data_IF_917259171385
#
_entry.id   IF_917259171385
#
_cell.length_a   1.000
_cell.length_b   1.000
_cell.length_c   1.000
_cell.angle_alpha   90.00
_cell.angle_beta   90.00
_cell.angle_gamma   90.00
#
_symmetry.space_group_name_H-M   'P 1'
#
loop_
_entity.id
_entity.type
_entity.pdbx_description
1 polymer ?
#
# COMPACT_ATOMS: atom_id res chain seq x y z
N UNK A 1 -17.95 -2.09 34.79
CA UNK A 1 -18.51 -3.41 33.64
C UNK A 1 -16.93 -3.82 33.50
N UNK A 2 -17.51 -5.45 33.84
CA UNK A 2 -16.25 -6.40 33.57
C UNK A 2 -16.45 -6.28 32.08
N UNK A 3 -15.36 -6.31 31.01
CA UNK A 3 -15.52 -6.73 29.66
C UNK A 3 -14.87 -8.31 29.85
N UNK A 4 -15.83 -8.68 29.08
CA UNK A 4 -16.12 -10.45 29.18
C UNK A 4 -14.70 -10.63 27.83
N UNK A 5 -13.42 -10.84 28.71
CA UNK A 5 -12.13 -10.88 27.72
C UNK A 5 -11.90 -12.24 27.32
N UNK A 6 -12.84 -13.38 27.33
CA UNK A 6 -13.27 -14.76 26.95
C UNK A 6 -14.16 -14.29 25.57
N UNK A 7 -15.00 -13.69 25.10
CA UNK A 7 -15.21 -13.14 23.92
C UNK A 7 -14.86 -13.06 22.93
N UNK A 8 -13.84 -12.71 22.70
CA UNK A 8 -12.68 -12.17 21.86
C UNK A 8 -11.58 -12.99 21.49
N UNK A 9 -11.41 -14.31 21.78
CA UNK A 9 -10.66 -15.09 21.91
C UNK A 9 -10.90 -15.68 20.41
N UNK A 10 -9.54 -16.07 19.77
CA UNK A 10 -9.41 -16.26 18.34
C UNK A 10 -9.89 -17.83 18.97
N UNK A 11 -11.10 -18.79 18.11
CA UNK A 11 -10.97 -19.90 18.34
C UNK A 11 -10.91 -20.81 17.26
N UNK A 12 -10.58 -21.99 17.30
CA UNK A 12 -10.66 -22.78 15.86
C UNK A 12 -11.95 -23.03 15.18
N UNK A 13 -11.80 -22.62 13.60
CA UNK A 13 -12.43 -22.81 12.64
C UNK A 13 -13.31 -24.29 12.64
N UNK A 14 -14.45 -23.71 12.84
CA UNK A 14 -15.30 -24.61 12.14
C UNK A 14 -15.67 -25.44 11.35
N UNK A 15 -15.38 -24.16 10.12
CA UNK A 15 -15.43 -24.71 8.68
C UNK A 15 -13.86 -23.80 7.74
N UNK A 16 -13.01 -24.36 7.38
CA UNK A 16 -12.28 -23.88 6.49
C UNK A 16 -12.64 -23.95 5.03
N UNK A 17 -12.54 -22.89 4.00
CA UNK A 17 -12.53 -22.66 2.51
C UNK A 17 -11.52 -22.65 2.31
N UNK A 18 -10.98 -23.39 1.10
CA UNK A 18 -9.78 -23.15 -0.02
C UNK A 18 -10.31 -22.86 -1.41
N UNK A 19 -9.61 -21.70 -1.77
CA UNK A 19 -9.88 -21.89 -3.30
C UNK A 19 -8.59 -21.00 -3.81
N UNK A 20 -8.41 -21.53 -5.16
CA UNK A 20 -7.04 -21.37 -5.68
C UNK A 20 -7.33 -20.32 -7.16
N UNK A 21 -7.14 -19.13 -6.86
CA UNK A 21 -6.75 -17.96 -7.10
C UNK A 21 -7.96 -17.85 -9.04
N UNK A 22 -6.98 -18.70 -9.37
CA UNK A 22 -7.51 -19.25 -10.95
C UNK A 22 -8.45 -20.52 -11.50
N UNK A 23 -9.42 -20.54 -10.27
CA UNK A 23 -10.27 -21.78 -10.60
C UNK A 23 -11.52 -21.75 -9.50
N UNK A 24 -12.41 -21.48 -10.39
CA UNK A 24 -13.87 -21.98 -9.50
C UNK A 24 -14.21 -22.72 -8.48
N UNK A 25 -13.35 -23.64 -8.02
CA UNK A 25 -12.75 -24.72 -7.19
C UNK A 25 -13.08 -24.26 -5.59
N UNK A 26 -13.95 -24.37 -5.03
CA UNK A 26 -14.23 -23.81 -3.43
C UNK A 26 -14.21 -25.56 -3.20
N UNK A 27 -13.01 -25.51 -1.83
CA UNK A 27 -12.98 -26.92 -0.93
C UNK A 27 -13.83 -26.55 0.24
N UNK A 28 -14.51 -27.04 1.02
CA UNK A 28 -14.50 -26.91 1.91
C UNK A 28 -14.29 -28.51 2.75
N UNK A 29 -13.45 -27.50 4.04
CA UNK A 29 -12.81 -28.90 4.81
C UNK A 29 -13.22 -28.67 6.22
N UNK A 30 -13.96 -29.69 6.98
CA UNK A 30 -14.54 -29.40 8.45
C UNK A 30 -14.10 -30.71 9.37
N UNK A 31 -13.26 -30.46 10.16
CA UNK A 31 -13.06 -31.12 11.31
C UNK A 31 -13.24 -30.54 12.78
N UNK A 32 -13.87 -31.14 13.46
CA UNK A 32 -14.51 -30.76 14.59
C UNK A 32 -13.80 -31.02 15.70
N UNK A 33 -12.55 -31.58 15.40
CA UNK A 33 -11.69 -32.08 16.81
C UNK A 33 -9.88 -31.41 16.60
N UNK A 34 -9.83 -30.83 15.23
CA UNK A 34 -9.29 -29.37 15.58
C UNK A 34 -9.19 -28.50 16.58
N UNK A 35 -8.08 -28.34 17.09
CA UNK A 35 -8.02 -27.24 17.61
C UNK A 35 -7.40 -25.93 16.93
N UNK A 36 -7.03 -24.88 17.09
CA UNK A 36 -6.71 -24.04 16.61
C UNK A 36 -4.74 -24.15 15.70
N UNK A 37 -4.06 -24.73 16.45
CA UNK A 37 -2.51 -25.22 16.17
C UNK A 37 -2.68 -26.28 15.27
N UNK A 38 -3.39 -26.95 15.79
CA UNK A 38 -4.03 -28.44 14.69
C UNK A 38 -3.91 -28.00 13.01
N UNK A 39 -4.99 -26.71 13.07
CA UNK A 39 -4.85 -26.43 11.88
C UNK A 39 -4.03 -25.46 11.22
N UNK A 40 -2.83 -24.84 12.04
CA UNK A 40 -2.06 -24.42 11.50
C UNK A 40 -0.91 -24.97 11.25
N UNK A 41 -0.95 -26.14 11.80
CA UNK A 41 -0.01 -27.26 11.61
C UNK A 41 -0.53 -27.79 10.63
N UNK A 42 -1.38 -28.52 10.11
CA UNK A 42 -2.07 -29.04 9.12
C UNK A 42 -1.79 -28.09 7.65
N UNK A 43 -1.98 -26.79 7.58
CA UNK A 43 -2.03 -25.86 6.42
C UNK A 43 -0.26 -25.82 5.88
N UNK A 44 0.62 -25.55 7.25
CA UNK A 44 1.81 -25.68 6.84
C UNK A 44 2.30 -27.10 6.54
N UNK A 45 1.94 -28.04 7.03
CA UNK A 45 2.28 -29.45 6.35
C UNK A 45 2.18 -29.35 4.65
N UNK A 46 0.98 -29.18 4.00
CA UNK A 46 0.10 -29.13 3.11
C UNK A 46 1.37 -28.14 2.28
N UNK A 47 1.12 -26.97 2.37
CA UNK A 47 1.51 -25.77 2.14
C UNK A 47 2.62 -25.51 1.96
N UNK A 48 3.71 -25.54 2.96
CA UNK A 48 4.86 -25.19 3.59
C UNK A 48 5.10 -23.87 3.34
N UNK A 49 4.39 -23.59 3.92
CA UNK A 49 3.97 -21.87 4.02
C UNK A 49 5.67 -21.58 4.81
N UNK A 50 5.92 -20.52 4.67
CA UNK A 50 7.48 -19.94 5.84
C UNK A 50 7.06 -18.46 6.99
N UNK A 51 5.53 -17.94 6.29
CA UNK A 51 4.88 -17.63 7.11
C UNK A 51 3.44 -17.37 6.21
N UNK A 52 2.79 -16.12 7.30
CA UNK A 52 1.99 -15.21 6.85
C UNK A 52 2.21 -13.69 6.02
N UNK A 53 2.01 -13.91 4.51
CA UNK A 53 2.38 -12.68 3.97
C UNK A 53 1.26 -11.56 3.97
N UNK A 54 0.40 -11.66 4.52
CA UNK A 54 -0.95 -10.65 4.48
C UNK A 54 -1.99 -11.08 5.68
N UNK A 55 -2.21 -10.00 6.61
CA UNK A 55 -3.20 -10.09 7.21
C UNK A 55 -4.26 -8.57 7.26
N UNK A 56 -5.46 -8.64 6.85
CA UNK A 56 -6.26 -7.61 6.63
C UNK A 56 -7.36 -7.37 8.09
N UNK A 57 -7.48 -6.68 8.70
CA UNK A 57 -8.55 -5.83 9.43
C UNK A 57 -9.52 -4.95 8.82
N UNK A 58 -10.74 -5.49 8.58
CA UNK A 58 -11.75 -4.68 8.13
C UNK A 58 -12.92 -5.13 8.94
N UNK A 59 -14.20 -4.42 8.82
CA UNK A 59 -15.50 -4.35 9.65
C UNK A 59 -15.41 -5.51 10.65
N UNK A 60 -15.88 -5.30 11.62
CA UNK A 60 -16.28 -6.41 12.62
C UNK A 60 -14.82 -7.23 12.83
N UNK A 61 -13.80 -6.62 12.39
CA UNK A 61 -12.42 -7.77 12.88
C UNK A 61 -12.15 -7.43 14.44
N UNK A 62 -12.55 -6.26 15.43
CA UNK A 62 -12.78 -6.06 16.37
C UNK A 62 -13.15 -6.87 17.19
N UNK A 63 -13.95 -8.01 16.42
CA UNK A 63 -14.18 -9.53 17.53
C UNK A 63 -13.51 -10.19 17.75
N UNK A 64 -11.65 -10.35 17.26
CA UNK A 64 -10.43 -10.85 17.55
C UNK A 64 -9.80 -10.31 18.83
N UNK A 65 -9.47 -10.52 19.43
CA UNK A 65 -7.87 -10.95 20.51
C UNK A 65 -6.73 -10.78 19.56
N UNK A 66 -6.12 -9.07 19.11
CA UNK A 66 -4.54 -9.01 18.56
C UNK A 66 -3.52 -9.88 19.38
N UNK A 67 -3.70 -10.38 20.51
CA UNK A 67 -2.82 -11.22 20.93
C UNK A 67 -2.87 -12.53 20.22
N UNK A 68 -4.06 -13.38 20.40
CA UNK A 68 -3.83 -14.49 19.79
C UNK A 68 -3.91 -14.46 18.24
N UNK A 69 -4.84 -13.41 17.51
CA UNK A 69 -4.27 -13.44 15.79
C UNK A 69 -2.65 -13.32 15.73
N UNK A 70 -1.90 -12.76 16.56
CA UNK A 70 -0.19 -12.46 16.58
C UNK A 70 0.17 -13.75 17.09
N UNK A 71 -0.51 -14.74 18.21
CA UNK A 71 0.44 -15.40 18.54
C UNK A 71 0.21 -17.00 17.56
N UNK A 72 -0.97 -16.97 16.60
CA UNK A 72 -1.22 -18.39 15.24
C UNK A 72 -0.72 -17.99 14.19
N UNK A 73 -0.72 -16.54 13.76
CA UNK A 73 -0.20 -15.91 12.35
C UNK A 73 0.84 -15.56 12.53
N UNK A 74 1.75 -14.85 13.85
CA UNK A 74 3.35 -14.35 13.79
C UNK A 74 2.54 -12.82 13.08
N UNK A 75 3.96 -12.51 12.78
CA UNK A 75 3.89 -10.73 12.09
C UNK A 75 3.74 -11.01 10.44
N UNK A 76 2.85 -10.40 9.86
CA UNK A 76 2.95 -10.72 8.04
C UNK A 76 3.47 -9.93 7.32
N UNK A 77 4.20 -9.91 6.28
CA UNK A 77 5.23 -9.60 5.35
C UNK A 77 4.39 -7.66 5.39
N UNK A 78 2.68 -7.94 5.38
CA UNK A 78 1.91 -6.64 4.76
C UNK A 78 1.17 -7.34 5.51
N UNK A 79 0.21 -5.56 5.80
CA UNK A 79 -0.76 -5.15 7.01
C UNK A 79 -1.99 -4.31 5.86
N UNK A 80 -3.05 -5.06 6.05
CA UNK A 80 -4.19 -4.27 5.41
C UNK A 80 -4.98 -4.19 6.59
N UNK A 81 -5.36 -2.35 6.62
CA UNK A 81 -6.40 -2.32 8.03
C UNK A 81 -7.10 -1.10 7.16
N UNK A 82 -8.44 -1.51 6.77
CA UNK A 82 -9.85 -0.68 6.60
C UNK A 82 -10.24 -0.57 8.52
N UNK A 83 -11.26 0.58 7.93
CA UNK A 83 -11.86 0.75 8.31
C UNK A 83 -12.99 -0.32 9.68
N UNK A 84 -12.58 -0.90 10.80
CA UNK A 84 -12.84 -1.90 11.74
C UNK A 84 -14.48 -1.26 12.22
N UNK A 85 -14.67 -0.10 12.68
CA UNK A 85 -16.06 0.50 12.89
C UNK A 85 -15.56 0.81 14.89
N UNK A 86 -14.00 0.80 14.71
CA UNK A 86 -13.60 1.17 16.16
C UNK A 86 -12.26 1.73 16.04
N UNK A 87 -11.78 3.12 15.64
CA UNK A 87 -10.38 3.29 15.77
C UNK A 87 -9.65 3.66 16.85
N UNK A 88 -10.22 3.24 18.15
CA UNK A 88 -8.92 2.56 19.34
C UNK A 88 -8.21 1.38 19.23
N UNK A 89 -9.41 0.00 18.41
CA UNK A 89 -8.29 -0.69 18.15
C UNK A 89 -7.71 -0.44 16.59
N UNK A 90 -8.21 0.06 15.53
CA UNK A 90 -7.46 0.32 14.70
C UNK A 90 -5.67 0.92 14.84
N UNK A 91 -6.14 1.92 15.79
CA UNK A 91 -4.81 1.94 16.29
C UNK A 91 -3.97 0.85 17.17
N UNK A 92 -4.41 0.35 17.77
CA UNK A 92 -4.20 -1.34 18.77
C UNK A 92 -3.46 -1.94 17.35
N UNK A 93 -4.32 -2.00 16.61
CA UNK A 93 -3.82 -2.82 15.57
C UNK A 93 -2.18 -2.20 14.89
N UNK A 94 -2.34 -1.36 14.61
CA UNK A 94 -0.72 -1.04 13.73
C UNK A 94 0.13 -0.72 15.24
N UNK A 95 -0.14 -0.78 16.17
CA UNK A 95 0.91 -0.50 17.11
C UNK A 95 1.62 -2.25 17.42
N UNK A 96 0.59 -2.90 17.47
CA UNK A 96 0.72 -4.77 17.57
C UNK A 96 1.70 -5.17 16.44
N UNK A 97 1.66 -4.34 15.10
CA UNK A 97 2.02 -4.74 14.23
C UNK A 97 3.14 -3.90 13.39
N UNK A 98 3.72 -3.34 14.11
CA UNK A 98 4.44 -2.08 13.69
C UNK A 98 5.59 -2.12 13.21
N UNK A 99 5.77 -3.92 13.23
CA UNK A 99 6.93 -4.20 12.23
C UNK A 99 6.75 -4.89 10.97
N UNK A 100 5.94 -4.51 10.19
CA UNK A 100 5.36 -4.82 8.72
C UNK A 100 6.42 -4.51 8.11
N UNK A 101 6.85 -5.21 6.70
CA UNK A 101 7.60 -4.16 5.38
C UNK A 101 6.58 -3.59 4.52
N UNK A 102 5.37 -3.88 4.43
CA UNK A 102 4.56 -2.98 4.07
C UNK A 102 2.96 -2.87 4.60
N UNK A 103 2.43 -1.86 4.25
CA UNK A 103 1.10 -1.50 4.96
C UNK A 103 0.34 -0.97 3.77
N UNK A 104 -0.64 -1.27 3.65
CA UNK A 104 -1.91 -0.56 2.89
C UNK A 104 -2.86 -0.19 4.22
N UNK A 105 -3.27 0.92 3.80
CA UNK A 105 -4.42 1.46 5.34
C UNK A 105 -5.25 2.80 4.26
N UNK A 106 -6.62 2.91 5.07
CA UNK A 106 -7.40 3.59 4.17
C UNK A 106 -7.53 4.95 5.38
N UNK A 107 -7.31 6.32 4.78
CA UNK A 107 -7.71 7.24 6.18
C UNK A 107 -8.70 7.29 6.65
N UNK A 108 -9.95 6.49 6.55
CA UNK A 108 -10.92 6.66 7.76
C UNK A 108 -10.85 5.53 8.72
N UNK A 109 -9.56 4.64 8.91
CA UNK A 109 -9.13 4.39 10.44
C UNK A 109 -9.13 4.77 11.26
N UNK A 110 -8.72 6.40 10.81
CA UNK A 110 -9.09 6.97 11.96
C UNK A 110 -9.87 8.41 11.99
N UNK A 111 -10.33 8.83 13.41
CA UNK A 111 -11.34 9.81 13.15
C UNK A 111 -11.37 11.34 12.51
N UNK A 112 -10.24 11.82 12.10
CA UNK A 112 -9.88 13.05 11.35
C UNK A 112 -10.09 12.10 9.66
N UNK A 113 -10.37 11.34 9.83
CA UNK A 113 -9.74 10.75 8.21
C UNK A 113 -8.14 11.15 8.00
N UNK A 114 -7.21 11.46 8.88
CA UNK A 114 -5.62 11.76 8.20
C UNK A 114 -5.04 10.55 8.81
N UNK A 115 -4.24 10.35 8.19
CA UNK A 115 -3.24 9.00 8.19
C UNK A 115 -2.32 10.39 9.47
N UNK A 116 -2.03 9.29 10.56
CA UNK A 116 -0.78 9.99 11.97
C UNK A 116 0.24 10.03 10.59
N UNK A 117 1.47 11.36 10.96
CA UNK A 117 2.64 11.93 10.50
C UNK A 117 3.42 10.14 11.09
N UNK A 118 3.16 9.71 12.63
CA UNK A 118 4.12 8.75 12.74
C UNK A 118 4.04 7.68 12.42
N UNK A 119 2.91 7.12 11.28
CA UNK A 119 2.98 6.13 10.32
C UNK A 119 3.70 6.48 8.90
N UNK A 120 3.29 7.80 8.69
CA UNK A 120 3.70 8.33 7.39
C UNK A 120 5.15 8.19 6.88
N UNK A 121 6.23 8.78 8.51
CA UNK A 121 7.32 8.38 8.72
C UNK A 121 8.59 7.17 8.48
N UNK A 122 7.62 6.18 8.50
CA UNK A 122 8.16 4.87 8.78
C UNK A 122 8.53 4.62 7.88
N UNK A 123 10.12 3.78 7.74
CA UNK A 123 10.29 3.04 6.35
C UNK A 123 9.96 2.09 5.72
N UNK A 124 8.93 2.00 5.37
CA UNK A 124 8.11 0.44 4.55
C UNK A 124 9.23 0.86 3.18
N UNK A 125 8.67 -0.49 3.25
CA UNK A 125 9.08 -0.99 1.57
C UNK A 125 8.30 -0.91 0.95
N UNK A 126 6.84 -0.84 1.05
CA UNK A 126 5.71 -0.36 0.76
C UNK A 126 5.00 0.14 1.33
N UNK A 127 4.18 1.24 0.79
CA UNK A 127 2.92 2.09 1.72
C UNK A 127 1.39 3.11 0.70
N UNK A 128 1.09 1.94 0.67
CA UNK A 128 -0.43 2.11 0.01
C UNK A 128 -1.02 3.03 0.53
N UNK A 129 -1.92 4.12 0.59
CA UNK A 129 -2.85 4.75 0.81
C UNK A 129 -4.22 4.72 -0.29
N UNK A 130 -5.12 4.07 0.39
CA UNK A 130 -6.22 2.86 -0.66
C UNK A 130 -7.36 4.39 -0.12
N UNK A 131 -8.21 5.01 -0.66
CA UNK A 131 -9.32 5.37 -1.04
C UNK A 131 -10.58 4.91 -1.84
N UNK A 132 -10.08 3.85 -2.19
CA UNK A 132 -11.97 3.03 -3.43
C UNK A 132 -12.85 3.07 -2.26
N UNK A 133 -13.64 3.25 -2.70
CA UNK A 133 -15.23 2.91 -2.36
C UNK A 133 -15.80 4.45 -1.56
N UNK A 134 -14.89 5.24 -1.34
CA UNK A 134 -15.26 6.19 -0.98
C UNK A 134 -16.19 7.17 -1.38
N UNK A 135 -17.48 7.82 -0.97
CA UNK A 135 -18.24 9.03 -1.64
C UNK A 135 -17.30 10.24 -1.96
N UNK A 136 -16.69 10.48 -1.22
CA UNK A 136 -15.52 11.78 -1.43
C UNK A 136 -14.17 11.69 -0.73
N UNK A 137 -13.40 10.89 -1.29
CA UNK A 137 -12.35 10.56 -0.71
C UNK A 137 -11.46 12.34 -0.60
N UNK A 138 -10.49 12.03 0.11
CA UNK A 138 -9.95 12.73 0.38
C UNK A 138 -8.96 13.61 -0.11
N UNK A 139 -8.54 14.45 -0.61
CA UNK A 139 -7.27 15.07 -1.04
C UNK A 139 -6.25 14.89 -0.22
N UNK A 140 -5.23 13.44 -0.36
CA UNK A 140 -3.64 13.26 0.32
C UNK A 140 -2.97 14.69 0.59
N UNK A 141 -3.25 15.64 1.68
CA UNK A 141 -2.52 16.85 1.62
C UNK A 141 -0.98 16.74 1.12
N UNK A 142 -0.48 17.50 0.50
CA UNK A 142 0.86 17.70 -0.05
C UNK A 142 1.76 17.36 1.12
N UNK A 143 1.88 17.98 1.96
CA UNK A 143 2.47 18.11 3.61
C UNK A 143 2.56 16.57 4.05
N UNK A 144 1.53 16.14 3.73
CA UNK A 144 1.27 14.43 4.15
C UNK A 144 2.40 13.30 3.30
N UNK A 145 2.54 13.65 1.67
CA UNK A 145 2.84 13.15 0.77
C UNK A 145 4.80 13.71 1.27
N UNK A 146 5.07 14.92 1.56
CA UNK A 146 6.34 15.11 1.78
C UNK A 146 6.81 14.25 2.63
N UNK A 147 6.31 14.11 4.01
CA UNK A 147 6.74 13.28 5.18
C UNK A 147 6.68 11.77 5.11
N UNK A 148 6.40 10.95 3.66
CA UNK A 148 6.50 9.76 3.57
C UNK A 148 7.77 9.36 3.14
N UNK A 149 8.27 8.53 4.16
CA UNK A 149 9.20 8.00 4.04
C UNK A 149 9.58 6.44 3.36
N UNK A 150 8.97 5.71 2.52
CA UNK A 150 8.67 4.79 2.01
C UNK A 150 9.67 4.39 0.74
N UNK A 151 9.70 3.16 0.17
CA UNK A 151 10.30 2.94 -0.91
C UNK A 151 9.46 3.27 -2.14
N UNK A 152 8.09 2.11 -1.68
CA UNK A 152 7.13 2.25 -2.86
C UNK A 152 6.00 2.98 -2.32
N UNK A 153 5.31 3.72 -2.90
CA UNK A 153 4.35 4.25 -2.52
C UNK A 153 3.32 4.51 -3.82
N UNK A 154 2.00 4.17 -2.75
CA UNK A 154 1.09 4.50 -3.78
C UNK A 154 -0.03 4.67 -3.36
N UNK A 155 -0.90 5.74 -4.44
CA UNK A 155 -1.93 6.04 -3.67
C UNK A 155 -3.18 6.25 -4.71
N UNK A 156 -4.06 5.02 -3.86
CA UNK A 156 -5.55 5.23 -5.02
C UNK A 156 -6.46 6.19 -4.41
N UNK A 157 -7.53 6.12 -5.83
CA UNK A 157 -8.59 7.10 -5.69
C UNK A 157 -8.49 8.54 -5.42
N UNK A 158 -7.63 9.40 -5.42
CA UNK A 158 -7.02 10.64 -4.63
C UNK A 158 -7.91 12.13 -5.51
N UNK A 159 -8.16 12.55 -5.00
CA UNK A 159 -8.43 13.97 -5.83
C UNK A 159 -7.07 14.74 -5.15
N UNK A 160 -6.06 14.42 -6.72
CA UNK A 160 -5.26 15.49 -6.99
C UNK A 160 -4.82 16.25 -8.30
N UNK A 161 -5.06 17.13 -8.62
CA UNK A 161 -4.60 17.73 -9.75
C UNK A 161 -3.11 17.93 -10.34
N UNK A 162 -3.46 18.47 -11.60
CA UNK A 162 -1.92 18.54 -12.13
C UNK A 162 -0.73 19.47 -11.61
N UNK A 163 -1.33 20.38 -10.94
CA UNK A 163 -1.20 21.24 -10.34
C UNK A 163 -0.35 20.81 -8.80
N UNK A 164 -0.83 19.81 -8.27
CA UNK A 164 -0.43 19.34 -6.71
C UNK A 164 0.80 17.94 -6.89
N UNK A 165 0.70 17.44 -8.23
CA UNK A 165 1.40 16.55 -8.85
C UNK A 165 3.03 17.48 -9.54
N UNK A 166 2.78 18.46 -10.06
CA UNK A 166 3.85 19.64 -10.27
C UNK A 166 4.53 20.33 -9.15
N UNK A 167 3.36 20.47 -7.57
CA UNK A 167 4.35 20.63 -6.53
C UNK A 167 4.74 19.88 -5.77
N UNK A 168 4.59 17.53 -6.06
CA UNK A 168 5.54 17.32 -6.01
C UNK A 168 6.52 16.83 -6.22
N UNK A 169 7.10 17.05 -7.72
CA UNK A 169 8.15 16.62 -8.27
C UNK A 169 8.87 17.78 -8.02
N UNK A 170 8.29 19.17 -7.79
CA UNK A 170 9.61 20.31 -7.59
C UNK A 170 10.04 20.23 -5.86
N UNK A 171 9.21 19.51 -4.96
CA UNK A 171 9.46 18.80 -3.56
C UNK A 171 10.87 17.82 -3.89
N UNK A 172 10.30 16.66 -4.46
CA UNK A 172 11.11 15.84 -4.96
C UNK A 172 12.37 16.26 -5.16
N UNK A 173 12.56 17.03 -6.17
CA UNK A 173 13.82 17.91 -6.87
C UNK A 173 14.30 18.20 -5.92
N UNK A 174 14.02 19.27 -4.74
CA UNK A 174 14.66 19.44 -3.88
C UNK A 174 15.14 18.79 -2.62
N UNK A 175 14.68 17.42 -2.83
CA UNK A 175 15.52 16.31 -1.98
C UNK A 175 14.12 15.51 -1.12
N UNK A 176 12.88 15.83 -1.37
CA UNK A 176 11.68 15.41 -0.69
C UNK A 176 12.14 13.41 -0.86
N UNK A 177 11.27 12.94 0.19
CA UNK A 177 11.43 11.39 0.02
C UNK A 177 12.60 10.73 -0.71
N UNK A 178 13.54 10.99 0.27
CA UNK A 178 15.31 10.49 -0.68
C UNK A 178 15.30 9.28 -0.57
N UNK A 179 14.24 8.17 0.10
CA UNK A 179 14.39 6.63 -0.31
C UNK A 179 13.23 6.35 -1.10
N UNK A 180 12.61 7.26 -1.91
CA UNK A 180 11.77 6.66 -2.89
C UNK A 180 12.40 6.13 -4.11
N UNK A 181 11.54 4.92 -4.38
CA UNK A 181 12.32 4.40 -5.57
C UNK A 181 11.39 4.45 -6.44
N UNK A 182 9.84 4.03 -6.13
CA UNK A 182 8.40 4.12 -6.75
C UNK A 182 7.07 4.75 -6.40
N UNK A 183 6.72 5.95 -7.14
CA UNK A 183 5.17 6.37 -6.87
C UNK A 183 4.74 6.34 -7.82
N UNK A 184 2.87 5.79 -6.96
CA UNK A 184 1.76 5.74 -8.21
C UNK A 184 0.72 6.69 -7.39
N UNK A 185 0.28 7.58 -8.43
CA UNK A 185 -1.14 7.95 -8.16
C UNK A 185 -1.86 7.88 -8.94
N UNK A 186 -3.17 7.10 -8.40
CA UNK A 186 -4.35 6.81 -9.27
C UNK A 186 -5.36 7.54 -8.82
N UNK A 187 -5.39 8.89 -9.43
CA UNK A 187 -6.06 10.04 -9.76
C UNK A 187 -7.26 9.99 -10.20
N UNK A 188 -8.81 10.51 -9.18
CA UNK A 188 -9.70 11.14 -9.85
C UNK A 188 -9.93 11.80 -11.03
N UNK A 189 -10.39 11.40 -11.99
CA UNK A 189 -10.63 12.99 -12.72
C UNK A 189 -12.12 13.57 -12.61
N UNK A 190 -12.13 14.98 -12.39
CA UNK A 190 -13.33 15.92 -12.35
C UNK A 190 -13.57 16.32 -13.55
N UNK A 191 -14.92 15.79 -14.33
CA UNK A 191 -15.23 16.40 -15.53
C UNK A 191 -14.54 16.45 -16.66
N UNK A 192 -13.43 15.81 -16.90
CA UNK A 192 -12.64 15.70 -18.37
C UNK A 192 -11.47 16.67 -18.67
N UNK A 193 -11.31 16.97 -17.34
CA UNK A 193 -10.15 18.01 -17.09
C UNK A 193 -8.70 16.77 -17.33
N UNK A 194 -8.30 16.04 -18.41
CA UNK A 194 -7.04 15.44 -18.47
C UNK A 194 -6.26 15.83 -17.89
N UNK A 195 -5.01 14.96 -17.49
CA UNK A 195 -4.04 15.73 -16.29
C UNK A 195 -2.82 16.14 -17.92
N UNK A 196 -2.96 17.42 -17.93
CA UNK A 196 -2.34 18.28 -19.15
C UNK A 196 -0.84 18.04 -18.63
N UNK A 197 -0.16 17.24 -19.63
CA UNK A 197 1.11 17.38 -19.10
C UNK A 197 2.25 18.20 -19.08
N UNK A 198 1.43 19.65 -20.27
CA UNK A 198 2.08 20.66 -20.00
C UNK A 198 1.82 21.27 -18.36
N UNK A 199 0.88 21.14 -17.73
CA UNK A 199 0.45 21.89 -16.22
C UNK A 199 1.75 21.08 -15.06
N UNK A 200 1.68 19.54 -15.37
CA UNK A 200 2.44 18.69 -14.45
C UNK A 200 3.69 19.24 -14.59
N UNK A 201 4.65 19.67 -16.08
CA UNK A 201 5.75 19.62 -16.34
C UNK A 201 6.58 21.48 -16.35
N UNK A 202 5.06 22.38 -16.05
CA UNK A 202 5.57 23.19 -15.85
C UNK A 202 6.65 23.66 -14.65
N UNK A 203 7.98 24.78 -15.68
CA UNK A 203 8.71 25.15 -14.75
C UNK A 203 9.98 23.91 -14.43
N UNK A 204 9.48 22.84 -15.13
CA UNK A 204 10.51 21.39 -14.78
C UNK A 204 11.19 21.07 -15.42
N UNK A 205 13.15 21.05 -16.19
CA UNK A 205 13.63 20.86 -17.06
C UNK A 205 13.18 18.87 -16.98
N UNK A 206 13.32 18.82 -18.49
CA UNK A 206 13.13 17.21 -18.56
C UNK A 206 13.29 16.89 -20.15
N UNK A 207 14.00 15.62 -20.42
CA UNK A 207 13.83 15.14 -21.11
C UNK A 207 12.65 13.92 -21.69
N UNK A 208 12.46 13.73 -23.04
CA UNK A 208 11.46 13.33 -23.23
C UNK A 208 12.00 11.89 -24.25
N UNK A 209 11.69 10.73 -23.43
CA UNK A 209 12.34 8.98 -23.72
C UNK A 209 11.20 8.35 -24.51
N UNK A 210 11.54 8.12 -26.43
CA UNK A 210 10.30 7.73 -27.15
C UNK A 210 10.13 6.53 -26.44
N UNK A 211 8.62 6.21 -26.87
CA UNK A 211 7.54 4.65 -26.46
C UNK A 211 8.40 3.34 -26.96
N UNK A 212 9.11 3.19 -28.06
CA UNK A 212 10.02 2.12 -28.16
C UNK A 212 11.14 2.50 -27.59
N UNK A 213 11.45 2.81 -26.56
CA UNK A 213 12.90 2.77 -25.32
C UNK A 213 11.55 1.82 -24.58
N UNK A 214 12.44 0.45 -23.83
CA UNK A 214 12.21 -0.30 -22.84
C UNK A 214 13.82 0.15 -22.00
N UNK A 215 13.37 0.26 -20.78
CA UNK A 215 14.53 0.09 -19.40
C UNK A 215 14.14 -0.82 -18.70
N UNK A 216 14.65 -1.74 -18.14
CA UNK A 216 14.69 -2.77 -17.11
C UNK A 216 14.41 -1.76 -15.55
N UNK A 217 13.79 -2.16 -14.42
CA UNK A 217 13.79 -1.62 -13.60
C UNK A 217 13.39 -2.28 -12.20
N UNK A 218 13.87 -2.24 -11.04
CA UNK A 218 13.41 -3.22 -10.58
C UNK A 218 13.20 -1.97 -8.93
N UNK A 219 12.51 -2.08 -8.06
CA UNK A 219 12.59 -1.71 -6.99
C UNK A 219 11.45 -2.11 -5.53
N UNK A 220 11.98 -2.05 -4.47
CA UNK A 220 11.22 -3.54 -3.39
C UNK A 220 9.66 -3.76 -3.61
N UNK A 221 9.80 -4.88 -3.62
CA UNK A 221 8.49 -5.41 -3.56
C UNK A 221 7.96 -5.50 -4.45
N UNK A 222 8.24 -5.36 -5.75
CA UNK A 222 7.92 -5.94 -7.14
C UNK A 222 8.69 -6.58 -7.95
N UNK A 223 8.16 -7.20 -8.42
CA UNK A 223 9.48 -8.17 -9.65
C UNK A 223 9.88 -7.28 -10.77
N UNK A 224 10.61 -7.94 -11.45
CA UNK A 224 11.67 -7.41 -12.64
C UNK A 224 9.81 -6.14 -13.49
N UNK A 225 10.04 -4.89 -13.69
CA UNK A 225 9.24 -3.87 -14.31
C UNK A 225 9.99 -3.24 -15.95
N UNK A 226 9.20 -3.18 -16.42
CA UNK A 226 9.70 -2.46 -18.18
C UNK A 226 9.51 -0.75 -17.89
N UNK A 227 9.93 -0.22 -17.99
CA UNK A 227 9.47 1.29 -18.11
C UNK A 227 9.80 1.58 -19.55
N UNK A 228 8.90 1.61 -20.25
CA UNK A 228 8.38 2.04 -21.63
C UNK A 228 8.34 3.53 -21.73
N UNK A 229 9.23 4.44 -22.63
CA UNK A 229 9.74 5.40 -22.48
C UNK A 229 9.11 6.92 -21.19
N UNK A 230 8.42 7.68 -21.72
CA UNK A 230 8.23 8.75 -20.22
C UNK A 230 9.16 9.92 -20.49
N UNK A 231 9.21 10.45 -19.43
CA UNK A 231 9.73 11.59 -19.43
C UNK A 231 10.44 11.93 -17.75
N UNK A 232 12.12 11.70 -18.55
CA UNK A 232 13.15 12.04 -17.79
C UNK A 232 13.21 13.46 -16.81
N UNK A 233 13.25 13.44 -15.67
CA UNK A 233 13.20 14.35 -14.65
C UNK A 233 14.94 14.34 -13.59
N UNK A 234 15.04 15.45 -13.50
CA UNK A 234 16.52 15.40 -12.44
C UNK A 234 15.97 16.17 -11.08
N UNK A 235 16.35 15.57 -9.68
CA UNK A 235 16.77 15.96 -8.47
C UNK A 235 18.20 16.85 -8.14
N UNK A 236 18.07 17.54 -7.51
CA UNK A 236 19.39 18.78 -7.51
C UNK A 236 20.87 17.74 -7.17
N UNK A 237 20.63 16.27 -6.38
CA UNK A 237 21.64 15.42 -6.49
C UNK A 237 22.36 14.75 -7.63
N UNK A 238 21.67 14.60 -8.73
CA UNK A 238 21.46 14.14 -9.95
C UNK A 238 21.12 13.03 -10.11
N UNK A 239 20.04 12.58 -8.87
CA UNK A 239 19.16 11.15 -9.22
C UNK A 239 18.60 11.67 -10.09
N UNK A 240 18.39 10.77 -11.24
CA UNK A 240 16.92 11.00 -12.02
C UNK A 240 15.91 9.79 -12.01
N UNK A 241 14.71 10.82 -12.46
CA UNK A 241 13.29 9.63 -12.12
C UNK A 241 12.86 10.00 -13.94
N UNK A 242 11.73 8.78 -13.43
CA UNK A 242 10.98 8.95 -15.38
C UNK A 242 10.13 8.74 -14.87
N UNK A 243 8.49 9.88 -15.47
CA UNK A 243 7.42 10.05 -15.15
C UNK A 243 6.96 9.13 -15.95
N UNK A 244 5.80 8.81 -15.99
CA UNK A 244 5.37 7.80 -17.09
C UNK A 244 3.48 8.09 -16.88
N UNK A 245 2.52 8.13 -17.58
CA UNK A 245 1.14 7.75 -17.33
C UNK A 245 0.73 6.61 -18.09
N UNK A 246 0.09 5.60 -17.63
CA UNK A 246 -0.67 4.83 -18.56
C UNK A 246 -2.12 5.18 -19.12
N UNK A 247 -2.45 4.96 -20.42
CA UNK A 247 -3.22 5.73 -20.90
C UNK A 247 -4.59 5.22 -20.74
N UNK A 248 -5.00 4.03 -19.63
CA UNK A 248 -6.22 3.21 -19.34
C UNK A 248 -6.51 3.16 -18.23
N UNK A 249 -5.57 4.45 -17.70
CA UNK A 249 -5.94 4.56 -15.86
C UNK A 249 -5.37 5.87 -15.64
N UNK A 250 -5.99 6.93 -15.03
CA UNK A 250 -5.80 8.23 -14.56
C UNK A 250 -4.71 8.05 -13.44
N UNK A 251 -3.15 7.35 -14.33
CA UNK A 251 -2.45 6.99 -13.18
C UNK A 251 -1.05 7.36 -13.76
N UNK A 252 -0.39 7.82 -12.87
CA UNK A 252 0.82 8.67 -13.05
C UNK A 252 1.91 7.89 -12.13
N UNK A 253 2.92 7.86 -12.45
CA UNK A 253 3.96 6.82 -12.49
C UNK A 253 4.81 7.54 -12.12
N UNK A 254 6.26 7.38 -11.22
CA UNK A 254 7.14 7.69 -11.08
C UNK A 254 8.21 7.14 -10.47
N UNK A 255 9.43 6.67 -11.25
CA UNK A 255 10.44 5.20 -11.19
C UNK A 255 11.66 6.28 -10.97
N UNK A 256 12.36 6.24 -9.83
CA UNK A 256 13.71 6.82 -9.23
C UNK A 256 14.37 5.89 -9.76
N UNK A 257 15.84 6.07 -10.42
CA UNK A 257 16.69 5.31 -10.73
C UNK A 257 18.46 5.64 -9.69
N UNK A 258 18.08 4.71 -8.70
CA UNK A 258 18.85 4.09 -7.96
C UNK A 258 20.13 3.02 -8.50
N UNK A 259 21.03 3.09 -8.07
CA UNK A 259 21.66 2.02 -8.46
C UNK A 259 21.79 0.38 -8.50
N UNK A 260 20.91 0.08 -7.41
CA UNK A 260 20.21 -0.97 -7.05
C UNK A 260 18.99 -1.33 -7.92
N UNK A 261 18.25 -0.65 -8.44
CA UNK A 261 17.00 -0.21 -9.01
C UNK A 261 17.70 -0.69 -10.89
N UNK A 262 18.52 -0.41 -11.56
CA UNK A 262 18.79 -0.74 -12.64
C UNK A 262 19.36 -1.86 -12.61
N UNK A 263 18.51 -2.90 -13.54
CA UNK A 263 18.91 -4.54 -13.95
C UNK A 263 19.61 -4.69 -15.02
#
# INVERSE_FOLDING_TARGET
MRSNSDEKKLKAPLEVKLSHQNSYIEKTIRRDEFEMDDWMEHFNTIFNFRGIDSIKFDIYSEEYDLGDIKKYFGVPTSLDVEHTGNYAYNHTVLKTFVTVESLIITPDVFENSKIPPEILIQHFKSLTIDEFGHVDPKAVALDELFIINSKSVEIRDTWMGPKDINRFIKLWQHGANPRMECCRFYLKVRGGEEAKQEIILKGIKYTEIPRNVTRPFRFAGSEDECVRGGIDIWREDGVKATITSDCYWDCIIMFVWFDHCIV
#
